data_IF_415280766243
#
_entry.id   IF_415280766243
#
_cell.length_a   1.000
_cell.length_b   1.000
_cell.length_c   1.000
_cell.angle_alpha   90.00
_cell.angle_beta   90.00
_cell.angle_gamma   90.00
#
_symmetry.space_group_name_H-M   'P 1'
#
loop_
_entity.id
_entity.type
_entity.pdbx_description
1 polymer ?
#
# COMPACT_ATOMS: atom_id res chain seq x y z
N UNK A 1 6.41 -8.85 11.30
CA UNK A 1 4.38 -8.80 10.68
C UNK A 1 5.03 -9.48 9.19
N UNK A 2 3.96 -9.74 8.67
CA UNK A 2 4.18 -10.44 7.16
C UNK A 2 4.20 -9.06 6.17
N UNK A 3 5.02 -8.94 5.04
CA UNK A 3 4.86 -7.46 4.41
C UNK A 3 3.60 -8.22 3.00
N UNK A 4 3.10 -6.82 2.59
CA UNK A 4 2.17 -7.38 1.57
C UNK A 4 2.91 -6.05 0.12
N UNK A 5 2.36 -6.24 -0.97
CA UNK A 5 2.47 -5.42 -2.17
C UNK A 5 1.10 -5.09 -2.38
N UNK A 6 0.63 -4.12 -2.85
CA UNK A 6 -0.10 -3.71 -3.88
C UNK A 6 -0.38 -3.19 -5.03
N UNK A 7 -0.65 -3.71 -6.01
CA UNK A 7 -0.57 -3.26 -7.29
C UNK A 7 -1.56 -2.73 -7.74
N UNK A 8 -1.33 -1.50 -8.22
CA UNK A 8 -2.55 -0.85 -8.88
C UNK A 8 -2.55 -0.17 -10.21
N UNK A 9 -3.21 0.10 -10.67
CA UNK A 9 -2.87 0.74 -12.18
C UNK A 9 -4.12 1.78 -12.36
N UNK A 10 -3.40 3.03 -12.14
CA UNK A 10 -3.76 4.56 -12.42
C UNK A 10 -3.29 5.07 -13.49
N UNK A 11 -3.99 5.42 -14.60
CA UNK A 11 -4.08 5.98 -16.03
C UNK A 11 -4.47 7.31 -15.83
N UNK A 12 -3.46 8.15 -15.96
CA UNK A 12 -3.31 9.69 -16.22
C UNK A 12 -3.53 10.53 -14.75
N UNK A 13 -3.12 9.63 -13.70
CA UNK A 13 -3.02 10.28 -12.56
C UNK A 13 -1.92 11.32 -12.23
N UNK A 14 -2.35 12.35 -11.57
CA UNK A 14 -1.31 13.81 -10.97
C UNK A 14 -0.70 13.18 -10.07
N UNK A 15 0.31 14.14 -9.97
CA UNK A 15 1.36 13.77 -9.09
C UNK A 15 0.82 14.62 -7.36
N UNK A 16 -0.59 14.84 -8.09
CA UNK A 16 -0.86 15.64 -6.60
C UNK A 16 -2.35 14.62 -6.00
N UNK A 17 -2.57 14.21 -7.28
CA UNK A 17 -3.78 12.53 -6.83
C UNK A 17 -3.03 11.56 -6.02
N UNK A 18 -1.64 11.47 -7.13
CA UNK A 18 -0.75 10.36 -6.19
C UNK A 18 -0.88 10.85 -4.91
N UNK A 19 -0.11 11.76 -4.23
CA UNK A 19 0.06 12.30 -3.08
C UNK A 19 -1.44 11.80 -2.09
N UNK A 20 -1.86 12.25 -2.51
CA UNK A 20 -3.53 12.27 -1.77
C UNK A 20 -3.62 11.16 -1.78
N UNK A 21 -3.84 9.57 -2.59
CA UNK A 21 -3.50 8.41 -2.36
C UNK A 21 -3.22 7.75 -1.47
N UNK A 22 -1.64 8.47 -1.39
CA UNK A 22 -1.23 7.81 -0.28
C UNK A 22 -1.45 8.28 1.36
N UNK A 23 -1.69 9.45 0.84
CA UNK A 23 -2.59 10.04 2.79
C UNK A 23 -3.50 9.57 2.86
N UNK A 24 -4.34 8.88 2.00
CA UNK A 24 -5.29 8.38 2.19
C UNK A 24 -5.30 6.91 2.65
N UNK A 25 -4.09 6.29 2.16
CA UNK A 25 -3.56 5.12 2.87
C UNK A 25 -3.12 4.78 4.47
N UNK A 26 -2.14 6.54 4.43
CA UNK A 26 -1.97 6.45 5.67
C UNK A 26 -2.70 6.66 7.01
N UNK A 27 -3.58 7.53 6.76
CA UNK A 27 -4.70 7.60 7.29
C UNK A 27 -5.52 6.68 7.61
N UNK A 28 -6.02 5.69 6.61
CA UNK A 28 -7.07 4.70 6.92
C UNK A 28 -6.46 3.85 7.64
N UNK A 29 -4.73 3.10 7.35
CA UNK A 29 -4.66 2.39 8.42
C UNK A 29 -4.42 2.18 9.42
N UNK A 30 -3.56 3.89 10.06
CA UNK A 30 -3.69 4.53 11.28
C UNK A 30 -5.24 4.23 12.07
N UNK A 31 -6.02 4.76 11.80
CA UNK A 31 -7.26 4.53 12.56
C UNK A 31 -8.12 3.15 12.51
N UNK A 32 -7.67 2.20 11.59
CA UNK A 32 -7.78 1.13 11.51
C UNK A 32 -6.91 0.41 12.35
N UNK A 33 -5.42 0.66 12.97
CA UNK A 33 -4.97 -0.14 13.63
C UNK A 33 -5.31 0.29 15.33
N UNK A 34 -5.91 1.56 15.45
CA UNK A 34 -6.31 2.27 16.43
C UNK A 34 -7.59 1.51 17.06
N UNK A 35 -8.48 1.13 16.06
CA UNK A 35 -9.67 0.26 16.22
C UNK A 35 -9.15 -1.36 16.56
N UNK A 36 -8.18 -1.92 16.31
CA UNK A 36 -7.56 -3.31 17.09
C UNK A 36 -7.61 -3.95 15.63
N UNK A 37 -7.72 -3.34 14.40
CA UNK A 37 -7.29 -4.00 13.33
C UNK A 37 -5.78 -3.83 12.46
N UNK A 38 -5.09 -4.11 13.00
CA UNK A 38 -3.85 -4.01 12.73
C UNK A 38 -3.38 -3.98 11.07
N UNK A 39 -3.04 -2.99 10.44
CA UNK A 39 -1.88 -2.67 9.35
C UNK A 39 -1.67 -1.22 9.26
N UNK A 40 -0.64 -1.84 8.41
CA UNK A 40 0.70 -0.32 8.10
C UNK A 40 0.65 0.05 6.60
N UNK A 41 0.64 1.25 6.42
CA UNK A 41 0.89 1.42 5.26
C UNK A 41 2.47 2.07 4.73
N UNK A 42 3.29 1.32 4.46
CA UNK A 42 4.96 1.70 4.59
C UNK A 42 5.09 2.70 3.32
N UNK A 43 5.28 2.66 2.28
CA UNK A 43 5.91 3.53 1.14
C UNK A 43 4.87 3.17 -0.15
N UNK A 44 5.01 3.33 -1.27
CA UNK A 44 4.91 3.92 -2.79
C UNK A 44 5.83 4.09 -3.58
N UNK A 45 6.12 3.10 -4.38
CA UNK A 45 6.53 3.50 -5.58
C UNK A 45 5.49 3.44 -7.21
N UNK A 46 5.67 4.48 -7.95
CA UNK A 46 4.69 5.23 -9.12
C UNK A 46 5.69 4.60 -10.01
N UNK A 47 5.19 3.75 -11.25
CA UNK A 47 6.52 3.62 -12.49
C UNK A 47 5.36 4.47 -13.69
N UNK A 48 6.04 5.77 -13.78
CA UNK A 48 5.01 6.30 -14.83
C UNK A 48 4.87 6.06 -16.33
N UNK A 49 5.34 5.50 -16.97
CA UNK A 49 5.54 4.60 -18.27
C UNK A 49 4.58 2.96 -17.93
N UNK A 50 4.62 2.48 -16.56
CA UNK A 50 3.22 1.49 -16.62
C UNK A 50 2.09 2.14 -16.43
N UNK A 51 1.83 3.18 -16.16
CA UNK A 51 1.00 4.41 -14.89
C UNK A 51 0.09 2.86 -14.08
N UNK A 52 1.32 2.64 -13.48
CA UNK A 52 1.23 1.37 -11.95
C UNK A 52 2.14 2.18 -10.82
N UNK A 53 1.34 1.74 -10.00
CA UNK A 53 1.54 2.34 -8.07
C UNK A 53 1.88 0.53 -7.35
N UNK A 54 3.03 0.67 -6.71
CA UNK A 54 3.58 -0.61 -6.33
C UNK A 54 3.30 0.00 -4.67
N UNK A 55 2.79 -0.10 -3.57
CA UNK A 55 1.97 -0.06 -2.30
C UNK A 55 2.71 -1.21 -1.52
N UNK A 56 3.60 -0.70 -0.60
CA UNK A 56 3.92 -1.89 0.35
C UNK A 56 3.19 -1.65 1.92
N UNK A 57 3.03 -2.48 2.71
CA UNK A 57 1.76 -2.81 3.99
C UNK A 57 2.73 -3.57 4.42
N UNK A 58 2.77 -3.59 5.94
CA UNK A 58 2.82 -4.91 7.09
C UNK A 58 1.11 -5.21 7.62
N UNK A 59 0.92 -6.13 7.73
CA UNK A 59 -0.40 -6.82 7.82
C UNK A 59 -0.25 -7.79 8.67
N UNK A 60 -0.97 -8.58 9.21
CA UNK A 60 -1.05 -9.93 9.58
C UNK A 60 -1.93 -10.91 8.43
N UNK A 61 -2.18 -9.88 7.71
CA UNK A 61 -3.22 -11.00 6.47
C UNK A 61 -3.75 -9.90 5.18
N UNK A 62 -3.74 -10.97 3.92
CA UNK A 62 -3.86 -10.15 2.71
C UNK A 62 -5.20 -9.71 2.76
N UNK A 63 -6.08 -10.33 3.60
CA UNK A 63 -7.57 -9.76 3.63
C UNK A 63 -7.46 -8.86 4.65
N UNK A 64 -6.71 -8.41 5.66
CA UNK A 64 -6.74 -7.08 6.28
C UNK A 64 -5.80 -5.92 5.46
N UNK A 65 -4.93 -5.98 3.91
CA UNK A 65 -4.64 -5.13 3.38
C UNK A 65 -5.75 -5.04 2.31
N UNK A 66 -6.46 -5.99 2.15
CA UNK A 66 -7.34 -5.66 1.23
C UNK A 66 -8.75 -4.47 1.97
N UNK A 67 -9.11 -4.90 3.40
CA UNK A 67 -10.09 -4.05 3.85
C UNK A 67 -9.83 -2.79 3.83
N UNK A 68 -8.40 -2.42 4.36
CA UNK A 68 -7.60 -1.56 4.22
C UNK A 68 -8.06 -0.33 2.75
N UNK A 69 -7.66 -0.62 1.77
CA UNK A 69 -7.84 -0.42 0.44
C UNK A 69 -9.29 -0.09 0.04
N UNK A 70 -10.15 -0.90 0.47
CA UNK A 70 -11.43 -1.08 0.55
C UNK A 70 -11.78 0.15 1.34
N UNK A 71 -11.77 0.86 2.63
CA UNK A 71 -11.93 1.83 2.82
C UNK A 71 -11.23 3.06 2.59
N UNK A 72 -10.38 3.44 2.16
CA UNK A 72 -9.64 4.09 1.80
C UNK A 72 -10.02 4.40 -0.10
N UNK A 73 -11.01 3.91 -0.65
CA UNK A 73 -11.39 4.00 -1.80
C UNK A 73 -10.15 4.00 -2.64
N UNK A 74 -9.39 2.56 -2.75
CA UNK A 74 -7.97 2.47 -3.15
C UNK A 74 -8.21 1.65 -4.75
N UNK A 75 -7.96 1.94 -6.01
CA UNK A 75 -8.02 0.93 -6.88
C UNK A 75 -6.86 0.13 -6.21
N UNK A 76 -7.46 -1.47 -6.84
CA UNK A 76 -6.50 -2.53 -6.03
C UNK A 76 -6.70 -3.71 -6.96
N UNK A 77 -5.70 -4.24 -7.68
CA UNK A 77 -5.33 -5.61 -9.03
C UNK A 77 -4.82 -6.41 -8.31
N UNK A 78 -3.85 -6.47 -7.79
CA UNK A 78 -3.26 -7.51 -6.83
C UNK A 78 -2.31 -7.51 -5.47
N UNK A 79 -3.19 -8.43 -4.55
CA UNK A 79 -1.92 -8.10 -3.21
C UNK A 79 -1.40 -9.22 -3.20
N UNK A 80 0.58 -9.58 -3.17
CA UNK A 80 1.25 -10.43 -2.72
C UNK A 80 1.84 -10.50 -2.11
N UNK A 81 2.21 -11.41 -0.74
CA UNK A 81 3.32 -11.70 0.19
C UNK A 81 4.32 -11.31 -0.70
N UNK A 82 5.16 -10.48 0.17
CA UNK A 82 6.41 -10.06 -0.42
C UNK A 82 7.36 -10.47 0.73
N UNK A 83 8.69 -10.38 0.62
CA UNK A 83 10.15 -10.08 1.15
C UNK A 83 10.70 -8.93 0.67
N UNK A 84 11.29 -8.66 1.99
CA UNK A 84 12.34 -7.20 0.95
C UNK A 84 13.73 -6.95 1.92
N UNK A 85 14.69 -6.95 0.87
CA UNK A 85 16.49 -7.11 1.27
C UNK A 85 17.05 -5.55 1.22
N UNK A 86 16.52 -4.38 1.60
CA UNK A 86 17.31 -3.46 1.87
C UNK A 86 18.91 -3.42 1.52
N UNK A 87 19.81 -2.75 1.05
CA UNK A 87 20.82 -2.45 0.99
C UNK A 87 21.66 -2.35 2.51
N UNK A 88 20.93 -1.90 3.38
CA UNK A 88 21.52 -1.60 4.79
C UNK A 88 21.06 -2.30 5.74
N UNK A 89 20.55 -3.90 4.97
CA UNK A 89 20.79 -4.93 5.79
C UNK A 89 21.62 -6.04 4.91
N UNK A 90 22.28 -5.70 4.14
CA UNK A 90 23.52 -6.62 3.40
C UNK A 90 24.53 -6.24 4.26
N UNK A 91 25.55 -7.36 4.52
CA UNK A 91 26.45 -7.34 5.60
C UNK A 91 27.87 -6.96 4.27
#
# INVERSE_FOLDING_TARGET
>A
MPQYMVERHLPGITPQQLSAAAARAKVVTAEMTEQGKPVRYLRSTFVPSEEKSFCLFDAPSAERVEEANQIAQLPLQRIIEVQHIAADDLA
#
